data_IF_637701487472
#
_entry.id   IF_637701487472
#
_cell.length_a   1.000
_cell.length_b   1.000
_cell.length_c   1.000
_cell.angle_alpha   90.00
_cell.angle_beta   90.00
_cell.angle_gamma   90.00
#
_symmetry.space_group_name_H-M   'P 1'
#
loop_
_entity.id
_entity.type
_entity.pdbx_description
1 polymer ?
#
# COMPACT_ATOMS: atom_id res chain seq x y z
N UNK A 1 1.57 2.55 -18.07
CA UNK A 1 1.09 2.93 -17.11
C UNK A 1 -0.05 1.71 -16.99
N UNK A 2 0.32 0.68 -15.96
CA UNK A 2 -0.43 0.04 -15.38
C UNK A 2 -2.14 -0.09 -15.50
N UNK A 3 -2.90 -0.77 -15.62
CA UNK A 3 -4.32 -0.38 -15.54
C UNK A 3 -4.50 -0.85 -14.29
N UNK A 4 -5.19 0.32 -13.32
CA UNK A 4 -5.67 0.03 -12.12
C UNK A 4 -6.69 -0.59 -12.07
N UNK A 5 -6.52 -1.71 -11.31
CA UNK A 5 -7.54 -2.85 -11.69
C UNK A 5 -8.67 -3.31 -10.47
N UNK A 6 -9.87 -3.10 -10.37
CA UNK A 6 -10.60 -2.41 -9.17
C UNK A 6 -10.46 -4.29 -8.34
N UNK A 7 -10.27 -3.91 -7.39
CA UNK A 7 -10.72 -5.32 -6.36
C UNK A 7 -11.21 -5.10 -5.47
N UNK A 8 -12.31 -6.13 -4.86
CA UNK A 8 -12.89 -6.47 -4.09
C UNK A 8 -12.52 -7.10 -2.63
N UNK A 9 -12.80 -6.58 -1.47
CA UNK A 9 -12.77 -7.31 -0.03
C UNK A 9 -14.07 -7.73 0.45
N UNK A 10 -14.41 -8.86 1.22
CA UNK A 10 -14.96 -9.23 1.97
C UNK A 10 -15.58 -8.24 2.75
N UNK A 11 -16.68 -8.19 2.84
CA UNK A 11 -16.86 -7.22 4.69
C UNK A 11 -17.44 -7.92 5.51
N UNK A 12 -17.39 -8.66 5.57
CA UNK A 12 -17.25 -9.54 6.82
C UNK A 12 -16.13 -9.55 7.40
N UNK A 13 -16.39 -8.80 9.31
CA UNK A 13 -14.96 -8.95 10.08
C UNK A 13 -14.30 -10.13 10.37
N UNK A 14 -12.85 -9.71 10.07
CA UNK A 14 -11.37 -10.37 9.60
C UNK A 14 -11.43 -10.61 8.39
N UNK A 15 -12.11 -10.41 7.43
CA UNK A 15 -11.80 -10.31 6.10
C UNK A 15 -10.04 -9.90 5.46
N UNK A 16 -9.62 -10.31 4.63
CA UNK A 16 -8.23 -9.85 4.26
C UNK A 16 -8.08 -9.89 2.12
N UNK A 17 -7.74 -8.78 1.89
CA UNK A 17 -7.51 -8.42 0.28
C UNK A 17 -6.14 -8.20 0.53
N UNK A 18 -4.99 -9.53 -0.21
CA UNK A 18 -3.78 -9.54 -0.56
C UNK A 18 -3.33 -9.05 -1.92
N UNK A 19 -2.76 -8.30 -2.12
CA UNK A 19 -2.46 -7.54 -3.53
C UNK A 19 -0.35 -7.63 -3.60
N UNK A 20 -0.42 -7.99 -4.75
CA UNK A 20 1.30 -8.70 -4.95
C UNK A 20 1.50 -8.29 -6.38
N UNK A 21 2.56 -7.53 -6.14
CA UNK A 21 3.09 -6.95 -7.27
C UNK A 21 4.96 -7.02 -7.64
N UNK A 22 5.35 -7.48 -8.37
CA UNK A 22 6.53 -7.95 -8.91
C UNK A 22 7.66 -6.44 -9.20
N UNK A 23 7.80 -5.48 -8.90
CA UNK A 23 8.72 -4.63 -9.14
C UNK A 23 10.51 -4.52 -9.26
N UNK A 24 10.61 -4.07 -10.88
CA UNK A 24 11.94 -4.37 -11.06
C UNK A 24 12.83 -2.84 -10.22
N UNK A 25 12.55 -2.13 -9.65
CA UNK A 25 12.95 -0.41 -9.34
C UNK A 25 13.29 0.09 -10.63
N UNK A 26 13.21 -0.12 -11.00
CA UNK A 26 13.62 0.81 -12.84
C UNK A 26 14.75 0.43 -13.27
N UNK A 27 15.34 -1.57 -13.42
CA UNK A 27 17.00 -1.33 -13.40
C UNK A 27 16.63 -1.19 -14.88
N UNK A 28 17.59 -0.62 -15.07
CA UNK A 28 18.60 -0.36 -16.37
C UNK A 28 18.31 1.02 -17.17
N UNK A 29 17.18 1.78 -16.27
CA UNK A 29 16.60 3.27 -16.68
C UNK A 29 17.11 4.29 -15.94
N UNK A 30 17.07 5.08 -16.40
CA UNK A 30 17.26 6.79 -15.57
C UNK A 30 17.09 6.73 -14.43
N UNK A 31 16.42 6.34 -14.06
CA UNK A 31 15.63 6.41 -12.72
C UNK A 31 15.84 5.27 -11.83
N UNK A 32 16.86 4.59 -12.18
CA UNK A 32 16.46 3.25 -11.46
C UNK A 32 16.98 3.16 -9.76
N UNK A 33 16.52 2.58 -9.06
CA UNK A 33 16.71 2.82 -7.71
C UNK A 33 17.00 1.71 -7.09
N UNK A 34 18.54 1.66 -6.54
CA UNK A 34 19.60 0.39 -6.06
C UNK A 34 18.99 0.69 -4.49
N UNK A 35 18.66 1.69 -3.74
CA UNK A 35 18.05 1.69 -2.16
C UNK A 35 16.88 2.69 -2.28
N UNK A 36 16.17 2.45 -1.32
CA UNK A 36 14.64 2.94 -0.91
C UNK A 36 15.06 3.97 0.35
N UNK A 37 14.19 5.19 0.28
CA UNK A 37 14.58 5.81 1.00
C UNK A 37 13.05 6.10 1.48
N UNK A 38 12.40 6.83 0.67
CA UNK A 38 10.77 6.89 1.37
C UNK A 38 9.94 6.26 0.08
N UNK A 39 8.70 5.41 0.70
CA UNK A 39 8.00 4.94 -0.40
C UNK A 39 6.81 5.41 -0.40
N UNK A 40 6.08 5.71 -1.30
CA UNK A 40 4.69 5.85 -1.05
C UNK A 40 3.66 5.13 -1.80
N UNK A 41 2.80 4.57 -1.27
CA UNK A 41 2.04 4.06 -1.78
C UNK A 41 0.46 5.16 -1.96
N UNK A 42 0.05 5.37 -2.97
CA UNK A 42 -0.41 6.23 -3.87
C UNK A 42 -2.52 5.21 -3.86
N UNK A 43 -3.25 5.08 -2.81
CA UNK A 43 -4.54 4.41 -2.48
C UNK A 43 -5.52 5.03 -2.65
N UNK A 44 -6.59 4.76 -4.05
CA UNK A 44 -7.83 5.11 -3.93
C UNK A 44 -9.31 3.70 -3.44
N UNK A 45 -9.97 4.13 -2.51
CA UNK A 45 -10.73 2.64 -1.76
C UNK A 45 -12.24 3.32 -1.79
N UNK A 46 -12.87 2.41 -1.91
CA UNK A 46 -14.08 2.54 -1.11
C UNK A 46 -14.72 1.66 0.19
N UNK A 47 -14.57 1.99 1.18
CA UNK A 47 -15.33 0.89 2.21
C UNK A 47 -16.00 1.82 3.33
N UNK A 48 -16.89 1.69 3.93
CA UNK A 48 -17.92 1.93 4.72
C UNK A 48 -17.98 1.15 6.09
N UNK A 49 -17.71 1.37 7.16
CA UNK A 49 -17.26 2.58 7.46
C UNK A 49 -15.34 2.62 7.41
N UNK A 50 -14.86 3.43 6.71
CA UNK A 50 -13.34 3.71 6.32
C UNK A 50 -12.29 3.29 7.58
N UNK A 51 -13.05 3.52 8.62
CA UNK A 51 -12.33 3.32 10.19
C UNK A 51 -12.01 1.82 10.20
N UNK A 52 -12.47 0.87 9.85
CA UNK A 52 -12.80 -0.37 10.09
C UNK A 52 -11.37 -0.88 8.95
N UNK A 53 -11.02 -0.38 8.52
CA UNK A 53 -9.61 -0.41 7.19
C UNK A 53 -8.13 -0.57 8.18
N UNK A 54 -7.39 -1.51 7.95
CA UNK A 54 -6.06 -1.41 8.20
C UNK A 54 -5.41 -1.88 6.96
N UNK A 55 -4.35 -0.94 6.79
CA UNK A 55 -3.65 -1.70 5.56
C UNK A 55 -1.91 -1.50 6.21
N UNK A 56 -1.80 -2.86 5.43
CA UNK A 56 0.13 -2.68 5.43
C UNK A 56 0.59 -2.77 3.67
N UNK A 57 2.00 -2.61 3.83
CA UNK A 57 2.52 -2.54 2.77
C UNK A 57 4.08 -3.50 3.37
N UNK A 58 4.45 -4.59 2.64
CA UNK A 58 5.40 -4.91 2.54
C UNK A 58 6.65 -4.91 1.33
N UNK A 59 7.94 -4.80 1.98
CA UNK A 59 8.74 -4.60 1.24
C UNK A 59 9.02 -6.28 0.68
N UNK A 60 10.23 -6.54 -0.48
CA UNK A 60 10.49 -7.48 -1.03
C UNK A 60 11.27 -8.23 -0.13
N UNK A 61 12.23 -7.93 1.27
CA UNK A 61 12.77 -8.11 2.22
C UNK A 61 11.94 -8.55 3.36
N UNK A 62 10.54 -8.52 3.17
CA UNK A 62 9.38 -8.72 4.08
C UNK A 62 9.18 -7.44 5.19
N UNK A 63 9.79 -6.69 5.16
CA UNK A 63 9.77 -5.83 6.16
C UNK A 63 8.15 -5.30 5.82
N UNK A 64 7.68 -4.85 7.09
CA UNK A 64 5.68 -4.33 7.23
C UNK A 64 6.60 -3.08 7.79
N UNK A 65 5.32 -2.20 6.86
CA UNK A 65 4.66 -0.62 7.57
C UNK A 65 3.39 -0.92 7.84
N UNK A 66 2.67 -0.69 8.40
CA UNK A 66 0.96 0.03 8.32
C UNK A 66 1.16 1.25 8.24
N UNK A 67 0.30 1.51 6.90
CA UNK A 67 -0.03 2.69 6.30
C UNK A 67 -1.15 3.40 7.02
N UNK A 68 -2.21 2.62 7.31
CA UNK A 68 -3.33 2.72 7.80
C UNK A 68 -3.82 2.19 9.01
N UNK A 69 -3.76 2.26 10.13
CA UNK A 69 -4.17 1.81 11.38
C UNK A 69 -5.71 1.76 11.34
N UNK A 70 -6.51 0.74 11.86
CA UNK A 70 -7.73 0.87 12.91
C UNK A 70 -7.85 2.58 13.33
N UNK A 71 -9.13 3.25 13.03
CA UNK A 71 -9.62 4.23 13.25
C UNK A 71 -11.28 4.28 14.20
N UNK A 72 -11.34 3.65 15.46
CA UNK A 72 -12.55 3.14 15.65
C UNK A 72 -13.67 5.08 15.77
N UNK A 73 -13.02 5.66 15.70
CA UNK A 73 -14.00 7.44 15.52
C UNK A 73 -14.01 7.59 14.07
N UNK A 74 -13.28 6.82 12.81
CA UNK A 74 -13.71 7.13 11.80
C UNK A 74 -14.78 6.50 11.20
N UNK A 75 -16.47 7.10 11.53
CA UNK A 75 -17.14 6.09 11.15
C UNK A 75 -18.48 7.16 9.90
N UNK A 76 -18.00 8.02 9.72
CA UNK A 76 -18.66 8.62 8.41
C UNK A 76 -18.18 8.66 7.24
N UNK A 77 -17.04 8.21 7.35
CA UNK A 77 -16.70 8.45 5.72
C UNK A 77 -16.30 7.21 4.92
N UNK A 78 -16.38 7.11 3.68
CA UNK A 78 -16.39 6.11 2.65
C UNK A 78 -15.02 5.46 1.95
N UNK A 79 -14.32 6.87 1.43
CA UNK A 79 -13.52 7.07 0.13
C UNK A 79 -12.42 7.67 0.57
N UNK A 80 -11.43 7.12 -0.04
CA UNK A 80 -9.83 7.51 -0.07
C UNK A 80 -9.80 8.11 -1.76
N UNK A 81 -9.41 9.19 -2.17
CA UNK A 81 -9.27 9.56 -3.55
C UNK A 81 -7.73 9.63 -3.41
N UNK A 82 -6.98 8.70 -4.51
CA UNK A 82 -5.57 9.01 -4.74
C UNK A 82 -4.45 9.57 -3.78
N UNK A 83 -4.87 8.76 -2.20
CA UNK A 83 -4.52 9.09 -1.06
C UNK A 83 -3.20 8.57 -1.03
N UNK A 84 -1.90 9.91 -0.87
CA UNK A 84 -0.82 8.93 -0.87
C UNK A 84 0.03 8.77 0.70
N UNK A 85 0.00 7.87 1.10
CA UNK A 85 0.70 7.47 2.49
C UNK A 85 1.73 7.03 2.00
N UNK A 86 2.71 7.37 2.97
CA UNK A 86 4.02 7.30 3.25
C UNK A 86 5.17 6.54 4.47
N UNK A 87 5.74 5.35 3.70
CA UNK A 87 6.86 5.24 5.04
C UNK A 87 8.11 5.08 4.32
N UNK A 88 8.97 5.47 5.66
CA UNK A 88 10.43 5.16 5.80
C UNK A 88 10.91 4.32 6.50
N UNK A 89 9.90 3.22 6.67
CA UNK A 89 10.48 1.80 7.04
C UNK A 89 11.90 0.73 6.44
N UNK A 90 11.65 1.42 4.69
CA UNK A 90 12.29 0.51 4.27
C UNK A 90 13.88 0.92 3.76
N UNK A 91 14.14 2.20 4.46
CA UNK A 91 15.15 2.98 3.96
C UNK A 91 16.64 2.28 4.16
N UNK A 92 16.97 1.97 2.93
CA UNK A 92 18.51 1.15 2.22
C UNK A 92 17.99 -0.10 2.09
N UNK A 93 16.73 -0.89 2.13
CA UNK A 93 16.45 -1.67 1.54
C UNK A 93 16.41 -1.64 0.12
N UNK A 94 16.86 -2.81 -1.01
CA UNK A 94 16.92 -3.00 -2.12
C UNK A 94 15.17 -3.32 -2.63
N UNK A 95 14.99 -2.39 -3.37
CA UNK A 95 13.34 -2.78 -3.95
C UNK A 95 12.69 -3.43 -4.84
N UNK A 96 13.82 -4.14 -5.43
CA UNK A 96 13.42 -5.22 -6.15
C UNK A 96 12.83 -6.61 -5.71
N UNK A 97 12.12 -7.37 -6.22
CA UNK A 97 11.14 -8.48 -5.65
C UNK A 97 9.35 -8.05 -6.22
N UNK A 98 9.03 -8.99 -5.06
CA UNK A 98 7.25 -8.78 -4.77
C UNK A 98 7.32 -8.07 -3.64
#
# INVERSE_FOLDING_TARGET
MERTVMRSINKSYGSELTLKTNVSGCEGQENEVHYLEHVQCQVSLSFFPRGNLKLKIFSPSGTPSTLLALRPKDEVSATLNDWPFLSGHYWGEVPRGE
#
